data_IF_500635695447
#
_entry.id   IF_500635695447
#
_cell.length_a   1.000
_cell.length_b   1.000
_cell.length_c   1.000
_cell.angle_alpha   90.00
_cell.angle_beta   90.00
_cell.angle_gamma   90.00
#
_symmetry.space_group_name_H-M   'P 1'
#
loop_
_entity.id
_entity.type
_entity.pdbx_description
1 polymer ?
#
# COMPACT_ATOMS: atom_id res chain seq x y z
N UNK A 1 -1.73 -33.59 11.66
CA UNK A 1 -2.49 -32.95 12.12
C UNK A 1 -2.35 -31.78 11.62
N UNK A 2 -2.72 -30.29 10.77
CA UNK A 2 -2.30 -29.57 10.70
C UNK A 2 -2.52 -28.42 11.70
N UNK A 3 -1.82 -27.27 12.15
CA UNK A 3 -2.17 -26.31 13.02
C UNK A 3 -3.12 -25.89 13.02
N UNK A 4 -3.97 -25.23 12.43
CA UNK A 4 -5.02 -24.82 12.21
C UNK A 4 -6.57 -25.47 12.74
N UNK A 5 -6.07 -27.02 12.34
CA UNK A 5 -7.31 -27.75 13.26
C UNK A 5 -7.23 -28.03 14.72
N UNK A 6 -5.59 -28.22 15.03
CA UNK A 6 -5.58 -27.60 16.67
C UNK A 6 -5.92 -26.74 17.24
N UNK A 7 -6.10 -25.36 16.47
CA UNK A 7 -6.49 -24.08 17.11
C UNK A 7 -8.18 -23.78 17.07
N UNK A 8 -8.89 -24.93 16.21
CA UNK A 8 -9.91 -25.09 15.63
C UNK A 8 -10.18 -25.51 17.06
N UNK A 9 -10.08 -26.69 17.38
CA UNK A 9 -10.16 -27.38 19.14
C UNK A 9 -10.26 -26.85 19.99
N UNK A 10 -8.95 -25.71 20.44
CA UNK A 10 -8.60 -24.84 21.53
C UNK A 10 -10.09 -24.37 21.42
N UNK A 11 -9.90 -23.76 20.53
CA UNK A 11 -10.81 -22.24 20.62
C UNK A 11 -12.22 -22.71 20.82
N UNK A 12 -13.26 -24.25 20.41
CA UNK A 12 -13.72 -24.20 20.35
C UNK A 12 -14.23 -24.89 22.19
N UNK A 13 -13.20 -25.65 22.53
CA UNK A 13 -13.23 -25.62 23.88
C UNK A 13 -12.83 -24.41 24.85
N UNK A 14 -12.87 -23.32 24.59
CA UNK A 14 -12.55 -21.81 25.00
C UNK A 14 -13.94 -21.01 25.42
N UNK A 15 -14.82 -21.30 24.36
CA UNK A 15 -15.75 -20.52 23.98
C UNK A 15 -17.15 -21.12 23.69
N UNK A 16 -17.60 -21.87 25.26
CA UNK A 16 -18.80 -22.72 25.44
C UNK A 16 -20.03 -22.56 24.29
N UNK A 17 -19.90 -23.45 23.45
CA UNK A 17 -20.78 -24.37 22.49
C UNK A 17 -21.80 -23.82 21.63
N UNK A 18 -20.94 -22.44 21.01
CA UNK A 18 -22.10 -21.06 19.93
C UNK A 18 -21.53 -20.75 18.80
N UNK A 19 -20.09 -20.41 18.39
CA UNK A 19 -19.50 -20.20 17.25
C UNK A 19 -19.96 -20.27 16.11
N UNK A 20 -20.46 -21.69 16.20
CA UNK A 20 -20.71 -22.08 14.23
C UNK A 20 -21.94 -21.51 14.26
N UNK A 21 -22.60 -20.67 14.94
CA UNK A 21 -24.19 -20.68 15.15
C UNK A 21 -24.63 -18.63 14.72
N UNK A 22 -23.53 -18.24 15.36
CA UNK A 22 -23.57 -16.73 15.37
C UNK A 22 -22.83 -16.05 14.63
N UNK A 23 -21.37 -16.89 14.14
CA UNK A 23 -20.45 -15.70 13.12
C UNK A 23 -20.51 -16.61 11.65
N UNK A 24 -22.01 -16.29 11.15
CA UNK A 24 -22.06 -16.88 10.06
C UNK A 24 -21.60 -15.92 8.48
N UNK A 25 -21.56 -13.92 8.84
CA UNK A 25 -21.24 -13.26 7.71
C UNK A 25 -20.17 -12.65 8.07
N UNK A 26 -19.55 -12.58 9.24
CA UNK A 26 -18.24 -11.28 9.30
C UNK A 26 -16.89 -11.96 9.91
N UNK A 27 -16.24 -12.29 9.63
CA UNK A 27 -15.20 -13.33 9.50
C UNK A 27 -14.62 -13.93 10.55
N UNK A 28 -13.83 -14.76 9.95
CA UNK A 28 -13.70 -16.07 11.52
C UNK A 28 -12.65 -16.02 12.00
N UNK A 29 -12.11 -16.25 13.13
CA UNK A 29 -11.20 -16.80 14.11
C UNK A 29 -10.03 -17.62 12.83
N UNK A 30 -10.47 -18.65 12.02
CA UNK A 30 -9.88 -19.55 11.24
C UNK A 30 -9.33 -18.94 10.04
N UNK A 31 -10.20 -17.62 9.44
CA UNK A 31 -9.18 -16.71 8.59
C UNK A 31 -8.44 -15.73 8.96
N UNK A 32 -8.45 -15.53 10.04
CA UNK A 32 -7.43 -14.55 10.81
C UNK A 32 -6.26 -15.70 11.01
N UNK A 33 -6.52 -16.59 11.23
CA UNK A 33 -5.74 -17.75 11.41
C UNK A 33 -4.86 -18.14 10.49
N UNK A 34 -5.06 -18.61 9.33
CA UNK A 34 -4.92 -18.74 7.89
C UNK A 34 -4.13 -17.27 7.34
N UNK A 35 -4.77 -15.84 7.51
CA UNK A 35 -4.00 -15.14 7.28
C UNK A 35 -2.61 -14.55 7.82
N UNK A 36 -2.43 -15.33 9.64
CA UNK A 36 -1.37 -14.49 9.83
C UNK A 36 -0.07 -15.59 9.69
N UNK A 37 -0.72 -16.96 9.35
CA UNK A 37 0.38 -17.90 8.38
C UNK A 37 1.14 -17.28 7.44
N UNK A 38 0.28 -17.10 6.17
CA UNK A 38 0.01 -16.12 5.11
C UNK A 38 1.20 -15.35 5.29
N UNK A 39 0.84 -14.39 6.10
CA UNK A 39 1.68 -12.89 6.38
C UNK A 39 3.19 -13.23 7.01
N UNK A 40 3.06 -14.87 7.87
CA UNK A 40 4.80 -14.93 8.42
C UNK A 40 5.38 -15.33 7.05
N UNK A 41 4.73 -16.37 5.76
CA UNK A 41 5.34 -16.76 4.76
C UNK A 41 6.09 -15.58 3.70
N UNK A 42 5.13 -14.44 3.98
CA UNK A 42 5.10 -13.88 3.08
C UNK A 42 6.83 -12.51 3.07
N UNK A 43 6.48 -12.41 4.73
CA UNK A 43 7.27 -11.58 5.39
C UNK A 43 8.75 -12.36 5.76
N UNK A 44 8.27 -13.98 5.39
CA UNK A 44 10.07 -14.69 5.42
C UNK A 44 11.28 -14.07 4.97
N UNK A 45 12.08 -13.03 5.82
CA UNK A 45 12.90 -12.78 5.04
C UNK A 45 14.82 -13.60 5.56
N UNK A 46 15.29 -13.98 4.70
CA UNK A 46 16.49 -14.63 5.03
C UNK A 46 17.28 -14.23 5.47
N UNK A 47 17.86 -14.22 7.00
CA UNK A 47 19.07 -13.17 7.65
C UNK A 47 20.11 -14.08 7.32
N UNK A 48 20.21 -15.64 7.59
CA UNK A 48 21.59 -15.94 7.37
C UNK A 48 21.39 -17.48 6.89
N UNK A 49 22.40 -17.76 6.07
CA UNK A 49 22.22 -19.57 5.53
C UNK A 49 21.07 -20.95 6.29
N UNK A 50 21.30 -20.66 7.45
CA UNK A 50 21.02 -21.47 8.63
C UNK A 50 19.37 -20.86 9.26
N UNK A 51 18.67 -19.79 9.46
CA UNK A 51 17.78 -18.94 9.49
C UNK A 51 16.99 -18.11 8.97
N UNK A 52 16.09 -18.31 8.31
CA UNK A 52 14.52 -17.34 8.38
C UNK A 52 13.97 -16.75 9.32
N UNK A 53 13.71 -15.50 8.90
CA UNK A 53 13.70 -14.59 10.23
C UNK A 53 11.96 -14.40 9.87
N UNK A 54 11.42 -14.10 11.07
CA UNK A 54 9.88 -13.76 10.86
C UNK A 54 9.37 -12.63 11.15
N UNK A 55 8.47 -11.75 11.19
CA UNK A 55 7.63 -10.67 12.09
C UNK A 55 7.16 -11.71 13.35
N UNK A 56 7.67 -10.52 14.66
CA UNK A 56 7.07 -10.84 15.86
C UNK A 56 5.93 -10.46 16.29
N UNK A 57 5.29 -9.03 15.65
CA UNK A 57 4.09 -8.33 16.10
C UNK A 57 3.08 -7.91 14.80
N UNK A 58 2.15 -8.27 15.39
CA UNK A 58 1.00 -8.89 14.68
C UNK A 58 -0.36 -7.85 15.05
N UNK A 59 -1.16 -6.85 14.32
CA UNK A 59 -2.12 -6.04 14.23
C UNK A 59 -3.19 -6.45 13.52
N UNK A 60 -4.00 -6.94 13.98
CA UNK A 60 -5.30 -7.91 12.99
C UNK A 60 -6.46 -6.61 13.10
N UNK A 61 -6.52 -5.78 12.50
CA UNK A 61 -7.27 -4.79 11.92
C UNK A 61 -8.81 -4.83 11.65
N UNK A 62 -9.78 -4.89 12.23
CA UNK A 62 -11.22 -5.62 11.88
C UNK A 62 -11.97 -4.17 12.08
N UNK A 63 -13.44 -4.86 11.26
CA UNK A 63 -14.22 -3.48 11.22
C UNK A 63 -14.66 -3.23 13.05
N UNK A 64 -15.25 -2.12 13.04
CA UNK A 64 -15.74 -1.33 13.95
C UNK A 64 -17.28 -2.64 14.82
N UNK A 65 -18.30 -3.04 13.99
CA UNK A 65 -18.96 -4.31 14.27
C UNK A 65 -18.17 -5.36 14.92
N UNK A 66 -17.27 -5.79 14.49
CA UNK A 66 -15.95 -6.95 14.25
C UNK A 66 -15.56 -7.22 15.50
N UNK A 67 -14.80 -6.13 15.97
CA UNK A 67 -13.70 -5.66 16.78
C UNK A 67 -14.76 -5.71 18.46
N UNK A 68 -16.23 -5.09 17.70
CA UNK A 68 -17.01 -4.88 19.36
C UNK A 68 -17.25 -6.12 19.54
N UNK A 69 -17.82 -7.00 18.99
CA UNK A 69 -17.85 -8.24 19.14
C UNK A 69 -17.08 -8.86 19.42
N UNK A 70 -15.82 -9.23 19.00
CA UNK A 70 -14.31 -9.79 19.50
C UNK A 70 -13.41 -9.05 20.12
N UNK A 71 -14.30 -7.92 20.89
CA UNK A 71 -13.22 -7.26 22.43
C UNK A 71 -13.37 -8.23 23.33
N UNK A 72 -14.64 -8.96 24.05
CA UNK A 72 -14.79 -9.79 25.15
C UNK A 72 -13.32 -10.56 24.80
N UNK A 73 -13.20 -11.07 23.86
CA UNK A 73 -12.44 -12.33 23.58
C UNK A 73 -10.86 -12.15 23.24
N UNK A 74 -10.68 -10.85 23.11
CA UNK A 74 -9.53 -10.46 21.97
C UNK A 74 -8.36 -10.18 22.89
N UNK A 75 -8.27 -10.76 23.90
CA UNK A 75 -6.70 -10.71 24.64
C UNK A 75 -6.72 -12.46 24.44
N UNK A 76 -7.43 -13.36 25.19
CA UNK A 76 -7.77 -14.93 24.55
C UNK A 76 -7.34 -15.37 23.11
N UNK A 77 -7.82 -14.57 22.39
CA UNK A 77 -7.91 -14.87 21.30
C UNK A 77 -6.52 -14.69 20.56
N UNK A 78 -6.03 -13.71 20.66
CA UNK A 78 -4.78 -13.00 20.42
C UNK A 78 -3.66 -13.71 20.98
N UNK A 79 -3.49 -14.91 22.53
CA UNK A 79 -2.87 -15.31 22.73
C UNK A 79 -2.96 -16.86 22.00
N UNK A 80 -4.30 -17.52 21.93
CA UNK A 80 -4.26 -18.41 20.85
C UNK A 80 -3.69 -18.51 19.47
N UNK A 81 -3.23 -16.98 18.86
CA UNK A 81 -3.07 -17.20 17.64
C UNK A 81 -1.95 -16.72 17.59
N UNK A 82 -1.15 -16.13 18.58
CA UNK A 82 0.25 -15.86 18.82
C UNK A 82 1.00 -17.41 18.96
N UNK A 83 0.16 -18.18 19.85
CA UNK A 83 0.44 -19.76 20.03
C UNK A 83 0.46 -20.56 18.94
N UNK A 84 -0.26 -20.24 18.54
CA UNK A 84 -0.69 -21.08 16.59
C UNK A 84 0.36 -20.29 15.89
N UNK A 85 0.60 -19.32 15.29
CA UNK A 85 1.94 -18.84 14.48
C UNK A 85 3.25 -19.17 15.08
N UNK A 86 3.38 -18.68 16.71
CA UNK A 86 4.92 -19.65 17.02
C UNK A 86 5.10 -21.03 16.80
N UNK A 87 3.71 -22.08 16.83
CA UNK A 87 3.82 -23.25 16.69
C UNK A 87 4.06 -23.83 15.26
N UNK A 88 3.26 -22.68 14.20
CA UNK A 88 3.63 -22.88 12.93
C UNK A 88 4.90 -22.74 12.47
N UNK A 89 5.59 -21.56 13.01
CA UNK A 89 6.93 -21.21 12.71
C UNK A 89 8.03 -21.92 13.00
N UNK A 90 7.66 -22.88 13.97
CA UNK A 90 8.77 -23.85 14.66
C UNK A 90 8.59 -25.18 13.70
N UNK A 91 7.57 -25.20 13.33
CA UNK A 91 7.29 -26.14 11.92
C UNK A 91 8.38 -25.74 10.77
N UNK A 92 8.09 -24.59 10.47
CA UNK A 92 8.48 -24.19 9.18
C UNK A 92 10.38 -23.68 9.81
N UNK A 93 10.67 -23.87 10.66
CA UNK A 93 12.19 -23.36 10.93
C UNK A 93 12.58 -21.84 11.29
N UNK A 94 11.27 -21.32 11.15
CA UNK A 94 11.38 -20.13 11.35
C UNK A 94 12.07 -19.50 12.73
N UNK A 95 12.42 -17.97 12.73
CA UNK A 95 13.20 -17.72 13.91
C UNK A 95 12.59 -16.19 14.35
N UNK A 96 11.40 -16.20 15.37
CA UNK A 96 11.13 -14.63 16.05
C UNK A 96 12.50 -13.96 16.43
N UNK A 97 12.39 -12.30 16.36
CA UNK A 97 13.54 -11.72 17.05
C UNK A 97 12.81 -11.28 18.43
N UNK A 98 12.08 -11.93 18.47
CA UNK A 98 11.06 -11.52 20.12
C UNK A 98 10.19 -11.90 20.75
N UNK A 99 9.85 -11.92 21.35
CA UNK A 99 8.17 -12.54 22.00
C UNK A 99 7.36 -11.89 20.75
N UNK A 100 6.36 -13.23 20.32
CA UNK A 100 5.21 -12.90 19.66
C UNK A 100 4.16 -12.03 20.22
N UNK A 101 3.59 -11.69 19.69
CA UNK A 101 2.31 -10.71 20.20
C UNK A 101 1.55 -10.53 19.17
N UNK A 102 0.02 -11.07 18.65
CA UNK A 102 -0.87 -10.41 18.28
C UNK A 102 -2.09 -9.55 18.67
N UNK A 103 -2.48 -8.48 18.16
CA UNK A 103 -3.48 -8.01 19.11
C UNK A 103 -4.45 -7.58 18.13
N UNK A 104 -5.61 -7.66 18.29
CA UNK A 104 -6.64 -7.10 17.26
C UNK A 104 -6.95 -5.31 17.85
N UNK A 105 -7.17 -5.20 16.25
CA UNK A 105 -7.44 -3.49 16.55
C UNK A 105 -8.56 -2.45 15.82
N UNK A 106 -9.05 -1.80 16.18
CA UNK A 106 -10.53 -1.92 15.56
C UNK A 106 -9.95 -0.43 14.23
N UNK A 107 -10.36 -0.86 13.02
CA UNK A 107 -10.34 -0.26 11.74
C UNK A 107 -11.66 0.91 11.35
N UNK A 108 -11.41 1.76 11.34
CA UNK A 108 -13.04 2.89 11.16
C UNK A 108 -12.98 2.59 9.68
N UNK A 109 -11.77 2.08 8.89
CA UNK A 109 -11.55 2.39 7.41
C UNK A 109 -12.82 1.08 6.68
N UNK A 110 -12.79 -0.02 7.86
CA UNK A 110 -12.89 -1.12 7.27
C UNK A 110 -14.42 -1.77 7.12
N UNK A 111 -15.64 -2.25 6.17
CA UNK A 111 -16.60 -2.66 6.24
C UNK A 111 -16.85 -4.07 7.39
N UNK A 112 -18.02 -4.43 7.31
CA UNK A 112 -17.86 -5.42 8.20
C UNK A 112 -17.73 -6.56 7.56
N UNK A 113 -17.26 -7.62 8.14
CA UNK A 113 -16.32 -8.81 7.64
C UNK A 113 -15.35 -8.65 6.50
N UNK A 114 -14.67 -7.49 6.80
CA UNK A 114 -13.26 -7.51 6.20
C UNK A 114 -12.00 -7.35 7.43
N UNK A 115 -10.96 -7.52 7.69
CA UNK A 115 -9.83 -7.69 8.20
C UNK A 115 -8.77 -7.25 7.59
N UNK A 116 -7.66 -6.35 8.05
CA UNK A 116 -6.50 -6.45 7.64
C UNK A 116 -5.14 -6.98 8.18
N UNK A 117 -4.47 -8.17 8.23
CA UNK A 117 -3.84 -8.10 8.65
C UNK A 117 -2.52 -7.28 8.56
N UNK A 118 -1.52 -6.84 9.68
CA UNK A 118 -0.43 -6.06 9.79
C UNK A 118 0.89 -6.68 10.51
N UNK A 119 2.12 -6.94 9.75
CA UNK A 119 2.98 -7.32 10.16
C UNK A 119 4.07 -6.44 10.57
N UNK A 120 4.75 -6.77 11.32
CA UNK A 120 6.33 -5.81 11.88
C UNK A 120 7.26 -6.43 12.61
N UNK A 121 8.62 -6.35 12.30
CA UNK A 121 9.84 -6.73 12.89
C UNK A 121 10.24 -6.04 14.06
N UNK A 122 9.61 -6.07 15.21
CA UNK A 122 9.86 -5.50 16.20
C UNK A 122 11.36 -6.16 17.04
N UNK A 123 12.37 -5.80 16.86
CA UNK A 123 13.65 -6.35 17.13
C UNK A 123 13.54 -6.03 18.09
N UNK A 124 13.61 -6.88 19.48
CA UNK A 124 13.73 -7.28 20.66
C UNK A 124 15.25 -6.68 21.49
N UNK A 125 15.57 -5.70 20.77
CA UNK A 125 17.58 -5.07 21.68
C UNK A 125 17.09 -5.22 23.33
N UNK A 126 17.48 -6.85 23.39
CA UNK A 126 17.67 -7.06 24.61
C UNK A 126 19.42 -6.41 24.78
N UNK A 127 19.45 -5.12 24.72
CA UNK A 127 20.68 -4.84 25.41
C UNK A 127 20.94 -5.15 26.59
N UNK A 128 21.21 -5.80 27.47
CA UNK A 128 22.18 -6.03 28.58
C UNK A 128 21.07 -5.85 29.88
N UNK A 129 20.25 -6.56 30.20
CA UNK A 129 20.01 -6.20 31.66
C UNK A 129 20.72 -6.81 32.41
N UNK A 130 21.81 -6.79 32.34
CA UNK A 130 23.26 -7.08 33.86
C UNK A 130 22.96 -5.85 34.69
N UNK A 131 22.83 -6.52 35.89
CA UNK A 131 23.26 -5.66 37.28
C UNK A 131 23.91 -5.05 37.63
N UNK A 132 23.85 -3.66 37.45
CA UNK A 132 24.78 -2.89 38.00
C UNK A 132 24.12 -1.55 39.00
N UNK A 133 25.04 -1.42 40.12
CA UNK A 133 24.80 -0.56 41.40
C UNK A 133 24.31 0.80 40.87
N UNK A 134 23.60 0.86 41.48
CA UNK A 134 22.97 2.97 41.29
C UNK A 134 24.28 4.06 41.89
N UNK A 135 24.90 4.57 42.00
CA UNK A 135 25.95 5.65 42.61
C UNK A 135 24.87 7.19 42.60
N UNK A 136 24.76 7.49 43.68
CA UNK A 136 24.40 8.74 43.74
C UNK A 136 24.07 10.12 43.13
N UNK A 137 22.55 10.45 43.34
CA UNK A 137 22.25 11.91 43.03
C UNK A 137 23.39 13.29 42.77
N UNK A 138 23.65 14.05 42.19
CA UNK A 138 24.51 15.75 42.40
C UNK A 138 22.68 16.65 41.92
N UNK A 139 23.26 17.79 42.91
CA UNK A 139 22.30 18.66 42.72
C UNK A 139 21.92 19.60 41.32
N UNK A 140 20.91 20.22 41.41
CA UNK A 140 20.89 21.56 39.87
C UNK A 140 21.56 22.98 40.50
N UNK A 141 21.90 23.45 39.31
CA UNK A 141 22.44 25.03 40.06
C UNK A 141 21.86 25.78 39.95
N UNK A 142 21.81 27.01 41.06
CA UNK A 142 20.93 27.84 41.24
C UNK A 142 21.58 29.62 40.27
N UNK A 143 20.40 29.69 39.74
CA UNK A 143 20.24 30.92 38.83
C UNK A 143 20.70 32.48 39.51
N UNK A 144 21.01 33.21 38.94
CA UNK A 144 21.65 34.28 39.33
C UNK A 144 22.75 35.57 38.38
N UNK A 145 22.22 36.41 37.84
CA UNK A 145 22.83 37.79 37.46
C UNK A 145 21.45 38.73 36.55
N UNK A 146 21.21 39.91 37.54
CA UNK A 146 20.20 40.98 36.80
C UNK A 146 21.20 42.14 36.40
N UNK A 147 19.93 43.20 35.65
CA UNK A 147 20.63 44.45 35.36
C UNK A 147 21.71 44.63 33.92
N UNK A 148 21.49 44.81 32.82
CA UNK A 148 20.82 46.40 32.27
C UNK A 148 21.57 47.67 32.19
N UNK A 149 21.37 48.71 31.69
CA UNK A 149 19.66 48.97 31.08
C UNK A 149 20.18 49.58 30.15
N UNK A 150 18.90 49.78 28.84
CA UNK A 150 18.45 51.10 27.41
C UNK A 150 18.44 50.62 26.72
N UNK A 151 17.45 51.30 25.94
CA UNK A 151 16.50 51.34 24.84
C UNK A 151 16.78 52.99 24.00
N UNK A 152 16.27 53.42 23.46
CA UNK A 152 15.29 52.93 22.26
C UNK A 152 15.07 53.52 20.98
N UNK A 153 15.07 53.11 19.96
CA UNK A 153 14.14 53.55 18.48
C UNK A 153 15.56 53.96 17.39
N UNK A 154 14.72 54.31 16.45
CA UNK A 154 15.69 54.89 15.16
C UNK A 154 15.01 54.37 13.75
N UNK A 155 14.34 55.45 13.43
CA UNK A 155 14.27 54.67 11.57
C UNK A 155 15.31 55.18 10.60
N UNK A 156 15.47 55.10 9.54
CA UNK A 156 16.72 55.48 8.77
C UNK A 156 17.36 54.53 7.32
N UNK A 157 17.07 55.33 6.35
CA UNK A 157 17.11 54.38 4.89
C UNK A 157 18.39 54.66 4.23
N UNK A 158 18.56 54.69 2.89
CA UNK A 158 19.88 53.98 2.26
C UNK A 158 21.08 54.91 1.96
N UNK A 159 22.08 54.52 1.27
CA UNK A 159 22.18 54.07 0.01
C UNK A 159 22.51 53.29 -1.11
N UNK A 160 22.69 53.59 -2.03
CA UNK A 160 24.19 52.80 -3.66
C UNK A 160 24.11 51.72 -4.02
N UNK A 161 24.73 51.27 -5.03
CA UNK A 161 25.02 50.68 -5.80
C UNK A 161 26.26 50.33 -6.56
N UNK A 162 27.06 50.47 -7.75
CA UNK A 162 26.78 49.61 -9.05
C UNK A 162 27.63 48.40 -8.62
N UNK A 163 27.51 47.08 -9.80
CA UNK A 163 27.32 47.04 -11.42
C UNK A 163 27.18 45.96 -11.99
N UNK A 164 26.78 45.33 -12.85
CA UNK A 164 26.27 46.39 -14.27
C UNK A 164 26.03 45.16 -15.39
N UNK A 165 24.84 44.96 -16.69
CA UNK A 165 24.59 44.83 -17.74
C UNK A 165 25.69 45.23 -18.47
N UNK A 166 26.16 43.89 -19.82
CA UNK A 166 25.45 44.30 -20.84
C UNK A 166 24.61 43.26 -21.67
N UNK A 167 24.59 43.25 -23.35
CA UNK A 167 23.31 43.45 -24.18
C UNK A 167 22.98 42.41 -24.77
N UNK A 168 21.59 42.50 -25.62
CA UNK A 168 20.92 41.54 -26.24
C UNK A 168 21.25 42.87 -27.72
N UNK A 169 21.06 41.48 -29.02
CA UNK A 169 21.30 42.31 -29.93
C UNK A 169 19.84 41.99 -30.73
N UNK A 170 19.40 43.73 -30.74
CA UNK A 170 18.50 44.16 -31.62
C UNK A 170 17.56 43.16 -32.70
N UNK A 171 16.30 43.23 -32.60
CA UNK A 171 15.01 42.83 -33.49
C UNK A 171 15.20 43.51 -35.05
N UNK A 172 14.73 43.54 -36.21
CA UNK A 172 14.39 44.28 -37.18
C UNK A 172 13.13 45.07 -37.50
N UNK A 173 12.75 45.92 -38.27
CA UNK A 173 11.48 46.46 -38.04
C UNK A 173 10.68 46.46 -39.34
N UNK A 174 9.02 47.32 -38.93
CA UNK A 174 8.32 46.70 -39.67
C UNK A 174 7.51 47.45 -41.28
N UNK A 175 7.28 47.20 -42.22
CA UNK A 175 6.54 47.47 -43.12
C UNK A 175 6.90 47.23 -44.67
N UNK A 176 5.73 47.41 -45.66
CA UNK A 176 4.96 47.80 -45.62
C UNK A 176 4.25 47.97 -47.28
N UNK A 177 2.93 47.47 -47.72
CA UNK A 177 1.83 48.11 -49.03
C UNK A 177 2.50 47.62 -50.10
N UNK A 178 2.11 47.48 -51.51
CA UNK A 178 0.39 46.84 -51.44
C UNK A 178 0.08 46.17 -52.55
N UNK A 179 -1.11 45.05 -52.82
CA UNK A 179 -1.77 45.17 -53.59
C UNK A 179 -1.54 43.54 -54.46
N UNK A 180 -3.13 43.31 -55.00
CA UNK A 180 -2.70 41.62 -56.22
C UNK A 180 -3.68 40.82 -56.38
N UNK A 181 -5.10 41.14 -56.19
CA UNK A 181 -6.40 40.40 -57.27
C UNK A 181 -6.22 38.96 -56.79
N UNK A 182 -7.54 39.01 -55.84
CA UNK A 182 -8.04 37.88 -55.70
C UNK A 182 -8.47 36.15 -56.37
N UNK A 183 -9.18 35.43 -55.50
CA UNK A 183 -9.75 34.27 -56.17
C UNK A 183 -11.05 34.05 -55.24
N UNK A 184 -11.87 34.43 -55.20
CA UNK A 184 -13.05 33.35 -53.80
C UNK A 184 -12.83 31.62 -54.76
N UNK A 185 -12.49 30.45 -53.61
CA UNK A 185 -12.70 29.49 -54.46
C UNK A 185 -13.31 28.87 -52.80
N UNK A 186 -14.15 27.46 -52.70
CA UNK A 186 -15.08 27.85 -52.19
C UNK A 186 -14.79 26.35 -51.11
N UNK A 187 -15.32 26.31 -50.05
CA UNK A 187 -15.67 25.40 -49.07
C UNK A 187 -14.73 24.04 -49.23
N UNK A 188 -13.95 24.04 -49.05
CA UNK A 188 -12.76 22.48 -48.76
C UNK A 188 -13.21 21.96 -47.56
N UNK A 189 -13.73 20.58 -47.66
CA UNK A 189 -14.23 20.11 -46.92
C UNK A 189 -13.10 19.63 -45.71
N UNK A 190 -12.60 20.04 -44.23
CA UNK A 190 -11.78 19.90 -43.49
C UNK A 190 -11.42 18.28 -43.51
N UNK A 191 -10.47 17.69 -43.83
CA UNK A 191 -10.11 16.71 -43.61
C UNK A 191 -10.09 16.95 -42.23
N UNK A 192 -10.51 15.63 -42.24
CA UNK A 192 -10.58 15.15 -40.29
C UNK A 192 -9.22 14.53 -40.40
N UNK A 193 -8.31 15.35 -38.83
CA UNK A 193 -6.88 15.08 -38.94
C UNK A 193 -6.59 13.58 -38.61
N UNK A 194 -5.28 12.67 -39.46
CA UNK A 194 -5.28 11.67 -39.77
C UNK A 194 -5.14 10.74 -38.43
N UNK A 195 -6.14 9.42 -39.05
CA UNK A 195 -6.75 8.80 -38.38
C UNK A 195 -5.17 8.31 -37.87
N UNK A 196 -4.66 7.90 -36.70
CA UNK A 196 -3.35 7.75 -36.56
C UNK A 196 -3.27 5.84 -37.19
N UNK A 197 -2.15 5.99 -37.98
CA UNK A 197 -1.39 4.51 -38.64
C UNK A 197 -2.25 3.69 -37.73
N UNK A 198 -2.50 2.26 -37.77
CA UNK A 198 -2.23 1.30 -37.02
C UNK A 198 -1.20 1.15 -36.08
N UNK A 199 -0.98 1.59 -35.29
CA UNK A 199 0.96 1.48 -34.71
C UNK A 199 0.82 0.18 -34.73
N UNK A 200 3.03 0.03 -34.55
CA UNK A 200 3.40 -1.14 -34.40
C UNK A 200 2.30 -1.93 -32.63
N UNK A 201 1.88 -3.18 -32.97
CA UNK A 201 1.02 -3.49 -32.30
C UNK A 201 1.16 -3.85 -30.63
N UNK A 202 1.48 -2.85 -29.76
CA UNK A 202 1.49 -2.87 -28.61
C UNK A 202 1.00 -4.50 -27.57
N UNK A 203 2.02 -5.02 -27.60
CA UNK A 203 1.93 -6.42 -26.52
C UNK A 203 1.41 -5.99 -25.28
N UNK A 204 0.59 -5.81 -24.96
CA UNK A 204 0.30 -5.68 -23.31
C UNK A 204 -0.26 -7.17 -22.56
N UNK A 205 0.52 -7.32 -21.22
CA UNK A 205 0.49 -8.61 -20.61
C UNK A 205 0.71 -7.77 -19.09
N UNK A 206 0.38 -8.89 -17.95
CA UNK A 206 0.29 -9.25 -16.34
C UNK A 206 1.02 -9.97 -16.21
N UNK A 207 1.62 -9.80 -15.19
CA UNK A 207 2.40 -10.96 -14.42
C UNK A 207 1.60 -11.38 -12.60
N UNK A 208 1.23 -12.18 -12.82
CA UNK A 208 0.37 -12.51 -11.27
C UNK A 208 1.00 -13.94 -10.58
N UNK A 209 1.63 -14.02 -9.34
CA UNK A 209 1.79 -15.04 -9.06
C UNK A 209 3.46 -15.50 -9.72
N UNK A 210 4.07 -15.24 -10.82
CA UNK A 210 5.04 -15.41 -11.59
C UNK A 210 4.34 -15.75 -13.35
N UNK A 211 3.20 -16.22 -13.23
CA UNK A 211 2.64 -16.46 -14.24
C UNK A 211 2.10 -15.36 -15.02
N UNK A 212 2.44 -15.10 -16.50
CA UNK A 212 2.41 -14.52 -17.92
C UNK A 212 1.11 -14.68 -17.98
N UNK A 213 0.24 -13.29 -18.20
CA UNK A 213 -1.44 -13.39 -19.01
C UNK A 213 -1.44 -12.04 -19.60
N UNK A 214 -1.49 -12.92 -21.19
CA UNK A 214 -1.76 -11.55 -22.32
C UNK A 214 -3.02 -11.06 -21.98
N UNK A 215 -2.89 -9.51 -22.51
CA UNK A 215 -3.87 -8.77 -22.97
C UNK A 215 -4.48 -8.63 -24.33
N UNK A 216 -4.99 -9.60 -24.49
CA UNK A 216 -5.53 -9.45 -25.93
C UNK A 216 -7.07 -8.39 -26.09
N UNK A 217 -7.34 -7.87 -25.25
CA UNK A 217 -8.86 -6.80 -25.39
C UNK A 217 -8.20 -5.84 -25.24
N UNK A 218 -8.74 -4.83 -25.55
CA UNK A 218 -8.91 -3.15 -25.33
C UNK A 218 -9.17 -3.02 -23.47
N UNK A 219 -9.95 -4.11 -23.26
CA UNK A 219 -10.70 -3.76 -21.65
C UNK A 219 -10.32 -5.38 -21.04
N UNK A 220 -9.45 -5.61 -19.93
CA UNK A 220 -9.23 -6.57 -19.32
C UNK A 220 -9.55 -6.18 -17.92
N UNK A 221 -11.22 -7.04 -17.17
CA UNK A 221 -11.57 -7.11 -15.83
C UNK A 221 -10.62 -7.91 -14.69
N UNK A 222 -9.94 -8.05 -13.86
CA UNK A 222 -9.58 -8.83 -12.51
C UNK A 222 -10.67 -8.62 -11.87
N UNK A 223 -10.60 -9.81 -11.01
CA UNK A 223 -11.48 -9.99 -9.91
C UNK A 223 -11.50 -11.52 -9.42
N UNK A 224 -12.01 -11.99 -8.80
CA UNK A 224 -12.27 -13.20 -7.89
C UNK A 224 -13.55 -14.30 -8.35
N UNK A 225 -14.27 -13.61 -9.07
CA UNK A 225 -15.31 -14.35 -9.77
C UNK A 225 -14.87 -15.12 -11.14
N UNK A 226 -15.91 -15.78 -11.27
CA UNK A 226 -15.62 -16.24 -13.03
C UNK A 226 -16.21 -15.39 -13.96
N UNK A 227 -16.70 -14.50 -13.96
CA UNK A 227 -17.30 -13.34 -14.80
C UNK A 227 -15.82 -12.05 -14.96
N UNK A 228 -14.95 -12.45 -14.10
CA UNK A 228 -13.41 -11.24 -14.28
C UNK A 228 -12.87 -12.18 -15.46
N UNK A 229 -12.06 -11.47 -16.52
CA UNK A 229 -11.27 -11.82 -17.92
C UNK A 229 -10.21 -12.54 -16.90
N UNK A 230 -9.65 -12.26 -16.19
CA UNK A 230 -8.52 -12.88 -14.99
C UNK A 230 -8.89 -13.18 -13.51
N UNK A 231 -9.15 -14.48 -13.15
CA UNK A 231 -9.54 -15.15 -12.03
C UNK A 231 -8.27 -14.60 -10.96
N UNK A 232 -8.50 -14.16 -10.44
CA UNK A 232 -7.64 -14.06 -8.74
C UNK A 232 -8.12 -14.82 -7.54
N UNK A 233 -7.62 -15.56 -7.34
CA UNK A 233 -8.38 -16.52 -6.32
C UNK A 233 -7.73 -15.98 -4.48
N UNK A 234 -8.07 -14.88 -4.68
CA UNK A 234 -7.45 -14.29 -3.27
C UNK A 234 -8.65 -13.59 -2.61
N UNK A 235 -8.67 -14.10 -0.96
CA UNK A 235 -10.47 -13.70 -0.62
C UNK A 235 -10.39 -11.89 -0.55
N UNK A 236 -9.25 -10.99 -0.66
CA UNK A 236 -9.55 -9.64 -0.48
C UNK A 236 -9.54 -9.09 -2.07
N UNK A 237 -10.20 -10.33 -2.85
CA UNK A 237 -10.46 -9.21 -4.20
C UNK A 237 -11.08 -9.59 -4.70
N UNK A 238 -12.33 -8.60 -4.53
CA UNK A 238 -13.63 -8.34 -5.55
C UNK A 238 -14.25 -9.15 -6.46
N UNK A 239 -15.51 -9.43 -6.30
CA UNK A 239 -15.69 -10.21 -7.68
C UNK A 239 -15.65 -9.96 -8.77
N UNK A 240 -15.71 -8.51 -9.09
CA UNK A 240 -15.42 -7.72 -10.09
C UNK A 240 -14.42 -6.53 -9.46
N UNK A 241 -13.32 -6.54 -9.51
CA UNK A 241 -12.38 -5.31 -8.45
C UNK A 241 -11.93 -4.58 -9.20
N UNK A 242 -10.78 -4.50 -10.62
CA UNK A 242 -10.78 -3.47 -11.05
C UNK A 242 -10.74 -3.93 -12.87
N UNK A 243 -10.76 -2.80 -13.29
CA UNK A 243 -10.46 -2.86 -15.28
C UNK A 243 -9.49 -2.14 -15.36
N UNK A 244 -8.36 -2.85 -16.40
CA UNK A 244 -7.45 -2.42 -17.16
C UNK A 244 -8.23 -2.01 -18.33
N UNK A 245 -7.86 -0.14 -18.62
CA UNK A 245 -7.75 -0.43 -20.29
C UNK A 245 -6.57 0.06 -20.41
N UNK A 246 -6.26 -1.05 -21.83
CA UNK A 246 -5.23 -0.88 -22.82
C UNK A 246 -5.30 0.58 -24.02
N UNK A 247 -4.46 1.00 -23.56
CA UNK A 247 -4.27 2.16 -25.00
C UNK A 247 -3.03 3.20 -24.83
N UNK A 248 -3.64 4.39 -25.18
CA UNK A 248 -2.42 5.40 -24.98
C UNK A 248 -3.10 6.87 -24.09
N UNK A 249 -3.17 6.79 -23.11
CA UNK A 249 -2.55 6.21 -22.27
C UNK A 249 -3.22 4.88 -21.46
N UNK A 250 -2.55 3.86 -21.41
CA UNK A 250 -3.32 3.26 -20.62
C UNK A 250 -3.60 3.45 -19.47
N UNK A 251 -4.69 2.80 -18.56
CA UNK A 251 -5.55 2.89 -16.97
C UNK A 251 -5.65 1.94 -16.55
N UNK A 252 -5.62 2.15 -15.10
CA UNK A 252 -6.58 0.70 -14.34
C UNK A 252 -7.95 1.55 -13.68
N UNK A 253 -8.80 1.17 -13.28
CA UNK A 253 -9.91 2.02 -12.70
C UNK A 253 -10.27 1.13 -11.73
N UNK A 254 -10.90 1.24 -10.60
CA UNK A 254 -11.41 0.30 -9.20
C UNK A 254 -13.14 0.63 -9.94
N UNK A 255 -13.76 -1.04 -9.65
CA UNK A 255 -15.29 -1.35 -10.28
C UNK A 255 -16.32 -1.04 -9.29
N UNK A 256 -15.49 -0.75 -7.87
CA UNK A 256 -15.96 -0.42 -6.34
C UNK A 256 -15.32 -1.78 -5.66
N UNK A 257 -14.55 -1.64 -5.42
CA UNK A 257 -13.81 -2.93 -5.03
C UNK A 257 -13.57 -2.82 -3.31
N UNK A 258 -13.80 -3.58 -2.69
CA UNK A 258 -13.66 -3.70 -1.01
C UNK A 258 -12.57 -3.27 -0.95
N UNK A 259 -11.43 -3.26 -1.34
CA UNK A 259 -10.02 -3.38 -0.60
C UNK A 259 -9.07 -1.61 -1.22
N UNK A 260 -9.75 -1.32 -2.78
CA UNK A 260 -9.33 -0.45 -3.51
C UNK A 260 -8.03 -1.26 -4.05
N UNK A 261 -7.46 -0.35 -5.23
CA UNK A 261 -6.18 -0.76 -5.84
C UNK A 261 -5.34 0.21 -5.61
N UNK A 262 -4.04 -0.47 -5.10
CA UNK A 262 -2.45 0.45 -5.26
C UNK A 262 -2.14 0.08 -6.21
N UNK A 263 -1.54 1.52 -6.71
CA UNK A 263 -0.96 1.69 -8.30
C UNK A 263 0.70 2.36 -7.65
N UNK A 264 1.77 1.55 -7.74
CA UNK A 264 3.11 2.26 -7.74
C UNK A 264 3.32 2.61 -5.97
N UNK A 265 2.84 1.76 -5.30
CA UNK A 265 2.56 2.26 -3.68
C UNK A 265 1.32 3.59 -3.61
N UNK A 266 0.84 3.52 -4.11
CA UNK A 266 -0.37 4.64 -3.90
C UNK A 266 -1.93 3.91 -3.97
N UNK A 267 -2.57 4.13 -2.97
CA UNK A 267 -3.87 3.87 -2.99
C UNK A 267 -4.75 4.56 -4.08
N UNK A 268 -5.77 4.01 -4.82
CA UNK A 268 -6.64 4.83 -5.90
C UNK A 268 -7.31 4.34 -6.19
N UNK A 269 -8.50 5.25 -6.93
CA UNK A 269 -9.14 4.42 -7.33
C UNK A 269 -9.43 4.50 -9.24
N UNK A 270 -8.82 5.29 -9.19
CA UNK A 270 -7.43 5.39 -10.71
C UNK A 270 -6.83 5.85 -11.11
N UNK A 271 -5.71 5.11 -12.05
CA UNK A 271 -4.30 5.76 -12.36
C UNK A 271 -3.72 5.72 -13.78
N UNK A 272 -2.91 6.02 -14.29
CA UNK A 272 -2.62 5.73 -15.52
C UNK A 272 -1.17 4.85 -15.25
N UNK A 273 -1.11 3.66 -16.08
CA UNK A 273 -0.78 2.34 -16.04
C UNK A 273 0.96 2.89 -17.42
N UNK A 274 1.75 2.22 -16.90
CA UNK A 274 3.46 2.37 -17.69
C UNK A 274 3.99 1.24 -17.31
N UNK A 275 4.62 0.99 -18.37
CA UNK A 275 5.44 -0.76 -18.40
C UNK A 275 6.66 -1.08 -16.78
N UNK A 276 6.17 -1.97 -16.47
CA UNK A 276 6.29 -1.77 -15.05
C UNK A 276 5.77 -1.33 -13.71
N UNK A 277 4.69 -0.90 -13.75
CA UNK A 277 3.60 -0.25 -12.96
C UNK A 277 2.90 -1.35 -12.38
N UNK A 278 3.58 -1.64 -10.94
CA UNK A 278 2.81 -2.66 -9.89
C UNK A 278 1.71 -2.14 -9.44
N UNK A 279 0.81 -3.35 -9.53
CA UNK A 279 -0.47 -3.05 -8.90
C UNK A 279 -0.72 -4.15 -7.92
N UNK A 280 -1.89 -3.45 -6.81
CA UNK A 280 -1.40 -4.52 -5.71
C UNK A 280 -3.16 -4.12 -5.63
N UNK A 281 -3.85 -5.94 -5.57
CA UNK A 281 -5.46 -5.70 -5.55
C UNK A 281 -5.72 -7.31 -4.53
N UNK A 282 -6.15 -6.98 -3.57
CA UNK A 282 -6.12 -7.42 -2.39
C UNK A 282 -4.61 -7.77 -1.66
N UNK A 283 -4.11 -9.20 -1.43
CA UNK A 283 -3.05 -9.72 -0.72
C UNK A 283 -2.45 -9.77 -2.04
N UNK A 284 -2.65 -9.96 -3.19
CA UNK A 284 -1.97 -10.22 -4.69
C UNK A 284 -1.39 -9.15 -5.47
N UNK A 285 -0.07 -9.49 -5.68
CA UNK A 285 1.23 -8.02 -6.62
C UNK A 285 0.42 -8.68 -8.28
N UNK A 286 0.45 -7.65 -8.99
CA UNK A 286 0.14 -8.12 -10.11
C UNK A 286 1.14 -6.68 -11.04
N UNK A 287 1.85 -7.24 -11.36
CA UNK A 287 2.72 -6.11 -12.27
C UNK A 287 2.49 -6.15 -14.18
N UNK A 288 2.02 -4.46 -14.59
CA UNK A 288 1.35 -4.78 -15.92
C UNK A 288 2.78 -4.03 -16.66
N UNK A 289 2.76 -4.66 -17.84
CA UNK A 289 3.85 -4.72 -18.80
C UNK A 289 3.24 -4.45 -20.54
N UNK A 290 4.28 -3.62 -20.76
CA UNK A 290 3.82 -2.89 -22.03
C UNK A 290 4.85 -3.18 -23.36
N UNK A 291 5.10 -4.03 -24.41
CA UNK A 291 5.96 -3.77 -25.33
C UNK A 291 5.36 -3.38 -26.09
N UNK A 292 6.28 -2.49 -27.51
CA UNK A 292 6.58 -2.15 -28.55
C UNK A 292 6.60 -3.29 -29.39
N UNK A 293 6.24 -3.50 -30.59
CA UNK A 293 7.23 -4.70 -31.27
C UNK A 293 6.55 -4.69 -32.76
#
# INVERSE_FOLDING_TARGET
MGVLKKFEQRLEGLVNGTFAKVFKSEVQPVEIAGALQRECDNNATIWNRDRTVVPNDFIVELSAPDFERLSPYSGQLGDELAGMVRDYAKQQRYTFMGPIKVHLEKADDLDTGLYRVRSRTLASSTSQQGGGQAPAAAPPAPSGRPGGPGGPGGYGYPPSAPAGAPPMPSAPPPGGRPGGYGYPQPAGAQRPPAAPAPGGRTRYWIEINGTRHQISRATLVLGRSTDADVRIDDPGVSRRHCEIRTGTPSTIQDLGSTNGIVVDGQHTTRATLRDGSRIVVGSTTVIYRQAEG
#
